data_IF_827592799670
#
_entry.id   IF_827592799670
#
_cell.length_a   1.000
_cell.length_b   1.000
_cell.length_c   1.000
_cell.angle_alpha   90.00
_cell.angle_beta   90.00
_cell.angle_gamma   90.00
#
_symmetry.space_group_name_H-M   'P 1'
#
loop_
_entity.id
_entity.type
_entity.pdbx_description
1 polymer ?
#
# COMPACT_ATOMS: atom_id res chain seq x y z
N UNK A 1 -5.12 -49.10 32.87
CA UNK A 1 -5.06 -50.08 32.51
C UNK A 1 -4.89 -50.05 31.31
N UNK A 2 -3.46 -50.39 30.30
CA UNK A 2 -3.59 -51.54 29.95
C UNK A 2 -4.41 -51.33 28.12
N UNK A 3 -3.54 -51.65 27.01
CA UNK A 3 -2.34 -52.30 26.39
C UNK A 3 -1.64 -51.05 25.44
N UNK A 4 -0.35 -51.54 25.35
CA UNK A 4 0.50 -52.69 24.47
C UNK A 4 -0.37 -53.10 23.43
N UNK A 5 0.58 -53.46 22.19
CA UNK A 5 2.06 -52.99 21.52
C UNK A 5 2.10 -53.83 19.74
N UNK A 6 2.62 -53.52 19.36
CA UNK A 6 4.38 -53.22 19.35
C UNK A 6 5.01 -53.02 17.63
N UNK A 7 6.34 -52.81 17.57
CA UNK A 7 6.78 -53.20 16.57
C UNK A 7 6.60 -52.72 15.14
N UNK A 8 7.95 -53.10 14.32
CA UNK A 8 9.30 -52.86 14.28
C UNK A 8 9.98 -52.55 13.12
N UNK A 9 11.56 -51.99 12.64
CA UNK A 9 12.04 -52.13 11.52
C UNK A 9 12.08 -53.33 11.18
N UNK A 10 12.77 -53.00 10.03
CA UNK A 10 13.39 -54.21 9.56
C UNK A 10 14.62 -53.77 8.48
N UNK A 11 15.73 -54.16 8.36
CA UNK A 11 17.17 -53.76 8.02
C UNK A 11 18.10 -54.69 7.17
N UNK A 12 18.22 -54.16 6.45
CA UNK A 12 19.20 -54.04 5.40
C UNK A 12 20.29 -55.62 4.76
N UNK A 13 21.18 -55.26 3.86
CA UNK A 13 22.06 -56.45 3.06
C UNK A 13 21.75 -57.75 2.59
N UNK A 14 21.20 -57.58 0.99
CA UNK A 14 22.46 -58.35 0.52
C UNK A 14 23.45 -57.85 -0.73
N UNK A 15 24.52 -58.36 -0.49
CA UNK A 15 25.70 -57.34 -1.80
C UNK A 15 26.31 -58.64 -2.14
N UNK A 16 26.88 -58.88 -3.76
CA UNK A 16 28.05 -59.45 -4.35
C UNK A 16 28.56 -58.72 -5.31
N UNK A 17 30.09 -59.17 -5.78
CA UNK A 17 30.14 -58.49 -7.20
C UNK A 17 30.28 -58.52 -8.34
N UNK A 18 29.68 -58.46 -9.38
CA UNK A 18 30.35 -58.52 -10.72
C UNK A 18 31.41 -57.30 -11.54
N UNK A 19 32.38 -57.80 -11.79
CA UNK A 19 33.44 -57.23 -12.97
C UNK A 19 33.25 -57.39 -14.13
N UNK A 20 32.66 -56.59 -15.08
CA UNK A 20 32.75 -56.41 -16.62
C UNK A 20 32.65 -55.72 -17.59
N UNK A 21 33.21 -55.54 -18.43
CA UNK A 21 33.21 -54.35 -19.28
C UNK A 21 32.77 -52.90 -19.60
N UNK A 22 33.50 -52.55 -19.74
CA UNK A 22 33.35 -50.97 -20.64
C UNK A 22 32.81 -50.81 -21.72
N UNK A 23 31.46 -50.58 -22.06
CA UNK A 23 31.13 -51.03 -22.90
C UNK A 23 31.07 -48.71 -23.58
N UNK A 24 30.92 -48.28 -24.70
CA UNK A 24 30.92 -46.63 -24.54
C UNK A 24 29.36 -46.97 -25.11
N UNK A 25 28.95 -46.36 -23.97
CA UNK A 25 27.36 -45.76 -24.19
C UNK A 25 27.52 -44.60 -25.04
N UNK A 26 26.97 -44.50 -26.20
CA UNK A 26 26.19 -43.20 -26.92
C UNK A 26 26.09 -41.87 -26.42
N UNK A 27 26.72 -41.30 -26.03
CA UNK A 27 26.12 -39.69 -25.37
C UNK A 27 24.91 -39.02 -25.87
N UNK A 28 24.01 -39.49 -25.60
CA UNK A 28 22.22 -39.29 -25.55
C UNK A 28 22.75 -37.23 -25.49
N UNK A 29 23.11 -36.63 -25.91
CA UNK A 29 22.84 -35.13 -26.49
C UNK A 29 21.42 -34.67 -26.05
N UNK A 30 21.30 -34.83 -24.93
CA UNK A 30 19.84 -33.77 -24.50
C UNK A 30 19.60 -32.58 -25.21
N UNK A 31 19.42 -32.30 -25.99
CA UNK A 31 18.64 -30.91 -26.69
C UNK A 31 18.38 -30.45 -25.54
N UNK A 32 18.93 -28.97 -25.74
CA UNK A 32 18.67 -27.72 -24.55
C UNK A 32 17.10 -27.59 -25.31
N UNK A 33 15.98 -27.23 -23.90
CA UNK A 33 14.95 -26.82 -24.91
C UNK A 33 14.61 -25.78 -25.62
N UNK A 34 14.32 -25.97 -26.52
CA UNK A 34 14.50 -24.58 -27.66
C UNK A 34 14.04 -23.12 -27.09
N UNK A 35 15.10 -22.29 -27.37
CA UNK A 35 14.98 -20.89 -26.42
C UNK A 35 13.52 -20.27 -27.04
N UNK A 36 12.64 -20.41 -26.15
CA UNK A 36 11.18 -19.64 -26.16
C UNK A 36 11.19 -18.05 -26.14
N UNK A 37 11.35 -17.50 -27.91
CA UNK A 37 11.66 -16.27 -27.81
C UNK A 37 10.18 -15.50 -27.65
N UNK A 38 10.41 -14.20 -27.31
CA UNK A 38 9.88 -13.11 -26.23
C UNK A 38 8.11 -13.00 -27.81
N UNK A 39 8.17 -13.21 -28.55
CA UNK A 39 7.28 -13.50 -29.14
C UNK A 39 6.14 -14.38 -29.06
N UNK A 40 6.55 -15.52 -28.30
CA UNK A 40 5.52 -16.39 -27.53
C UNK A 40 5.04 -16.21 -26.31
N UNK A 41 5.79 -15.09 -25.42
CA UNK A 41 5.26 -15.12 -23.99
C UNK A 41 4.43 -13.42 -24.24
N UNK A 42 4.47 -13.07 -25.25
CA UNK A 42 3.54 -11.40 -25.82
C UNK A 42 2.31 -12.28 -26.36
N UNK A 43 2.44 -13.64 -26.63
CA UNK A 43 1.05 -14.17 -27.31
C UNK A 43 0.36 -14.79 -26.06
N UNK A 44 0.93 -15.24 -24.82
CA UNK A 44 0.59 -16.01 -23.54
C UNK A 44 -0.21 -14.18 -23.29
N UNK A 45 0.53 -13.47 -22.68
CA UNK A 45 0.20 -12.02 -22.44
C UNK A 45 -1.23 -11.66 -23.12
N UNK A 46 -1.19 -11.94 -24.36
CA UNK A 46 -2.37 -11.37 -24.78
C UNK A 46 -3.74 -12.57 -24.34
N UNK A 47 -3.80 -13.30 -24.48
CA UNK A 47 -4.38 -14.49 -23.59
C UNK A 47 -4.95 -13.88 -22.76
N UNK A 48 -3.65 -14.30 -21.77
CA UNK A 48 -4.25 -13.86 -20.36
C UNK A 48 -4.97 -12.59 -20.28
N UNK A 49 -4.49 -11.52 -20.78
CA UNK A 49 -5.31 -10.28 -20.70
C UNK A 49 -6.79 -10.34 -21.49
N UNK A 50 -6.86 -10.97 -22.25
CA UNK A 50 -8.15 -11.18 -22.48
C UNK A 50 -9.26 -12.01 -21.67
N UNK A 51 -8.66 -13.41 -21.29
CA UNK A 51 -9.09 -14.09 -21.10
C UNK A 51 -9.78 -12.87 -19.03
N UNK A 52 -8.82 -12.10 -18.57
CA UNK A 52 -8.74 -11.55 -17.19
C UNK A 52 -10.13 -10.60 -17.73
N UNK A 53 -10.39 -10.35 -18.67
CA UNK A 53 -11.42 -9.46 -19.06
C UNK A 53 -11.04 -8.24 -20.04
N UNK A 54 -9.68 -7.77 -20.41
CA UNK A 54 -9.69 -7.05 -21.43
C UNK A 54 -10.30 -7.12 -22.58
N UNK A 55 -11.60 -5.83 -23.30
CA UNK A 55 -12.33 -5.83 -24.27
C UNK A 55 -11.44 -4.79 -25.26
N UNK A 56 -10.80 -4.14 -24.74
CA UNK A 56 -10.07 -3.66 -26.11
C UNK A 56 -8.76 -4.39 -26.87
N UNK A 57 -9.33 -4.12 -28.13
CA UNK A 57 -7.67 -4.67 -29.27
C UNK A 57 -6.77 -4.67 -28.95
N UNK A 58 -5.62 -5.65 -28.05
CA UNK A 58 -4.38 -5.02 -27.79
C UNK A 58 -4.14 -4.93 -29.02
N UNK A 59 -3.13 -3.38 -29.85
CA UNK A 59 -2.48 -3.23 -31.06
C UNK A 59 -1.17 -4.06 -31.33
N UNK A 60 -0.43 -3.16 -29.67
CA UNK A 60 1.29 -3.37 -29.94
C UNK A 60 1.45 -4.06 -28.38
N UNK A 61 2.89 -5.27 -28.21
CA UNK A 61 3.03 -5.09 -26.71
C UNK A 61 4.52 -4.94 -27.23
N UNK A 62 5.50 -4.03 -26.17
CA UNK A 62 6.43 -4.42 -26.33
C UNK A 62 7.21 -4.03 -24.83
N UNK A 63 8.74 -4.12 -24.95
CA UNK A 63 9.29 -3.66 -23.27
C UNK A 63 9.37 -2.22 -23.09
N UNK A 64 9.22 -2.14 -22.07
CA UNK A 64 8.83 -0.51 -21.39
C UNK A 64 10.51 0.29 -20.80
N UNK A 65 10.04 1.77 -20.78
CA UNK A 65 11.69 2.13 -20.24
C UNK A 65 12.05 1.71 -18.36
N UNK A 66 11.28 0.41 -18.07
CA UNK A 66 11.33 0.62 -16.82
C UNK A 66 11.50 -1.55 -16.62
N UNK A 67 12.87 -1.95 -16.42
CA UNK A 67 13.33 -3.37 -16.55
C UNK A 67 12.15 -4.29 -16.13
N UNK A 68 11.41 -5.10 -16.85
CA UNK A 68 10.42 -5.91 -16.53
C UNK A 68 9.08 -5.67 -16.31
N UNK A 69 8.86 -4.55 -16.75
CA UNK A 69 7.12 -4.22 -17.82
C UNK A 69 7.81 -3.79 -19.14
N UNK A 70 6.42 -4.54 -19.83
CA UNK A 70 5.82 -4.20 -21.02
C UNK A 70 5.15 -3.43 -20.99
N UNK A 71 5.17 -2.59 -22.09
CA UNK A 71 4.01 -1.76 -22.71
C UNK A 71 2.53 -2.28 -23.26
N UNK A 72 1.78 -2.47 -22.77
CA UNK A 72 0.54 -2.91 -23.93
C UNK A 72 -0.05 -1.87 -24.91
N UNK A 73 -0.44 -1.55 -25.77
CA UNK A 73 -1.01 -0.79 -26.80
C UNK A 73 -2.12 -1.23 -26.55
N UNK A 74 -3.19 -0.84 -26.91
CA UNK A 74 -5.14 -0.65 -26.99
C UNK A 74 -5.32 -0.02 -28.27
N UNK A 75 -6.62 0.14 -29.07
CA UNK A 75 -7.36 0.17 -29.90
C UNK A 75 -7.03 1.84 -29.78
N UNK A 76 -7.32 2.33 -30.68
CA UNK A 76 -7.80 4.33 -31.09
C UNK A 76 -8.39 4.63 -29.81
N UNK A 77 -7.97 5.61 -29.14
CA UNK A 77 -8.66 5.95 -28.21
C UNK A 77 -8.34 5.56 -26.93
N UNK A 78 -8.08 4.37 -26.71
CA UNK A 78 -7.33 3.83 -25.63
C UNK A 78 -6.23 4.25 -25.02
N UNK A 79 -6.59 4.54 -23.58
CA UNK A 79 -5.37 4.59 -22.55
C UNK A 79 -3.82 3.21 -22.84
N UNK A 80 -2.59 3.06 -23.20
CA UNK A 80 -2.03 2.23 -22.69
C UNK A 80 -2.12 1.25 -21.41
N UNK A 81 -1.61 0.03 -21.29
CA UNK A 81 -1.60 -0.37 -19.87
C UNK A 81 -0.12 -1.09 -19.71
N UNK A 82 0.52 -1.15 -18.62
CA UNK A 82 1.59 -1.86 -18.47
C UNK A 82 0.96 -2.99 -17.54
N UNK A 83 2.06 -4.17 -18.38
CA UNK A 83 1.75 -5.36 -17.45
C UNK A 83 3.32 -5.89 -16.95
N UNK A 84 3.29 -6.72 -16.16
CA UNK A 84 5.05 -7.49 -15.86
C UNK A 84 5.08 -8.44 -16.67
N UNK A 85 6.40 -8.80 -16.76
CA UNK A 85 6.94 -9.62 -17.87
C UNK A 85 6.46 -11.43 -16.82
N UNK A 86 6.01 -11.28 -15.43
CA UNK A 86 5.46 -12.45 -15.12
C UNK A 86 3.98 -12.21 -15.39
N UNK A 87 3.07 -11.46 -15.56
CA UNK A 87 1.72 -11.01 -16.09
C UNK A 87 1.29 -11.66 -14.48
N UNK A 88 1.95 -11.05 -13.41
CA UNK A 88 1.47 -10.94 -12.29
C UNK A 88 0.74 -9.55 -11.90
N UNK A 89 1.13 -8.29 -12.31
CA UNK A 89 0.69 -7.24 -12.04
C UNK A 89 0.33 -6.16 -13.05
N UNK A 90 -0.51 -5.26 -13.45
CA UNK A 90 -1.19 -4.79 -14.94
C UNK A 90 -1.31 -2.94 -13.59
N UNK A 91 -0.66 -2.09 -14.43
CA UNK A 91 -1.25 -0.92 -14.39
C UNK A 91 -1.56 0.12 -15.89
N UNK A 92 -2.95 0.48 -15.62
CA UNK A 92 -3.85 1.36 -16.44
C UNK A 92 -2.84 2.84 -16.41
N UNK A 93 -2.44 3.02 -17.52
CA UNK A 93 -1.72 4.16 -17.30
C UNK A 93 -0.51 4.40 -18.53
N UNK A 94 0.08 5.71 -18.67
CA UNK A 94 1.29 6.03 -19.83
C UNK A 94 2.27 5.82 -18.72
N UNK A 95 3.53 5.64 -19.52
CA UNK A 95 4.97 6.14 -18.85
C UNK A 95 5.36 7.60 -19.43
N UNK A 96 5.08 8.43 -18.56
CA UNK A 96 5.26 9.98 -18.79
C UNK A 96 7.54 10.30 -18.14
N UNK A 97 7.58 10.68 -19.52
CA UNK A 97 8.83 11.25 -19.04
C UNK A 97 9.09 12.16 -17.67
N UNK A 98 9.90 12.18 -16.81
CA UNK A 98 10.20 13.23 -16.31
C UNK A 98 10.99 14.76 -16.80
N UNK A 99 10.62 15.95 -16.58
CA UNK A 99 11.54 16.99 -17.53
C UNK A 99 12.31 17.21 -16.92
N UNK A 100 12.90 16.88 -15.40
CA UNK A 100 14.05 17.04 -14.65
C UNK A 100 15.70 16.23 -15.07
N UNK A 101 16.42 16.74 -14.96
CA UNK A 101 17.83 15.95 -15.21
C UNK A 101 17.80 14.82 -14.37
N UNK A 102 18.12 13.21 -15.45
CA UNK A 102 18.75 12.47 -14.83
C UNK A 102 20.20 12.57 -14.49
N UNK A 103 19.89 11.80 -13.04
CA UNK A 103 21.26 11.59 -12.23
C UNK A 103 21.15 10.07 -11.65
N UNK A 104 22.24 9.51 -12.35
CA UNK A 104 22.23 7.96 -11.74
C UNK A 104 22.33 8.18 -10.65
N UNK A 105 21.04 7.06 -9.78
CA UNK A 105 21.04 6.76 -8.47
C UNK A 105 21.99 5.43 -8.11
N UNK A 106 22.80 5.86 -7.28
CA UNK A 106 23.46 4.13 -7.22
C UNK A 106 23.25 2.91 -6.20
N UNK A 107 22.99 1.81 -7.39
CA UNK A 107 22.37 0.61 -6.61
C UNK A 107 22.25 -0.23 -5.45
N UNK A 108 23.03 0.57 -4.49
CA UNK A 108 23.08 0.59 -3.19
C UNK A 108 22.31 1.42 -2.19
N UNK A 109 21.88 2.77 -2.75
CA UNK A 109 21.19 3.57 -2.42
C UNK A 109 19.52 2.93 -2.97
N UNK A 110 19.54 2.53 -3.91
CA UNK A 110 18.00 2.14 -4.66
C UNK A 110 17.77 0.80 -4.55
N UNK A 111 18.47 -0.38 -4.05
CA UNK A 111 18.21 -1.64 -3.67
C UNK A 111 16.97 -1.58 -3.18
N UNK A 112 16.06 -2.30 -3.63
CA UNK A 112 14.62 -2.79 -3.43
C UNK A 112 14.63 -3.41 -1.93
N UNK A 113 14.05 -2.90 -1.68
CA UNK A 113 12.90 -3.49 -0.05
C UNK A 113 12.08 -4.37 -0.05
N UNK A 114 11.26 -4.89 0.92
CA UNK A 114 10.06 -5.36 0.73
C UNK A 114 8.82 -4.30 0.67
N UNK A 115 7.51 -4.97 -0.10
CA UNK A 115 6.87 -4.12 -0.76
C UNK A 115 6.09 -3.42 0.90
N UNK A 116 5.39 -2.01 0.50
CA UNK A 116 4.89 -1.10 1.33
C UNK A 116 6.08 -0.59 2.69
N UNK A 117 7.39 -1.15 2.27
CA UNK A 117 8.68 -0.21 2.97
C UNK A 117 8.52 0.93 2.45
N UNK A 118 8.76 2.08 3.49
CA UNK A 118 9.58 3.69 2.49
C UNK A 118 10.72 3.22 2.18
N UNK A 119 11.13 4.34 1.27
CA UNK A 119 12.87 4.26 0.86
C UNK A 119 13.03 4.96 2.31
N UNK A 120 14.47 4.79 1.88
CA UNK A 120 15.98 5.08 2.85
C UNK A 120 15.87 6.93 2.90
N UNK A 121 16.30 7.48 3.89
CA UNK A 121 16.14 8.99 3.54
C UNK A 121 17.45 9.17 2.62
N UNK A 122 18.66 8.65 2.54
CA UNK A 122 19.15 9.09 1.44
C UNK A 122 18.60 8.66 -0.31
N UNK A 123 18.27 7.82 -0.14
CA UNK A 123 17.36 7.36 -1.50
C UNK A 123 16.35 8.17 -2.01
N UNK A 124 15.29 9.09 -0.76
CA UNK A 124 14.46 10.46 -1.17
C UNK A 124 15.19 11.09 -1.31
N UNK A 125 16.31 11.49 -1.18
CA UNK A 125 17.05 12.74 -1.13
C UNK A 125 17.63 12.44 -2.72
N UNK A 126 18.26 11.14 -3.18
CA UNK A 126 18.23 10.94 -4.18
C UNK A 126 16.78 11.00 -5.54
N UNK A 127 15.66 10.56 -4.99
CA UNK A 127 14.56 10.86 -5.70
C UNK A 127 14.11 12.28 -5.78
N UNK A 128 14.20 12.98 -5.08
CA UNK A 128 13.74 14.55 -4.71
C UNK A 128 14.89 15.46 -5.56
N UNK A 129 16.25 15.22 -5.56
CA UNK A 129 17.26 15.69 -6.52
C UNK A 129 17.09 15.39 -7.70
N UNK A 130 16.54 14.03 -8.78
CA UNK A 130 16.17 13.77 -10.16
C UNK A 130 14.59 14.30 -9.92
N UNK A 131 13.88 15.23 -9.26
CA UNK A 131 12.47 15.33 -9.38
C UNK A 131 12.29 17.13 -8.81
N UNK A 132 13.51 18.26 -9.52
CA UNK A 132 13.50 19.59 -9.19
C UNK A 132 12.52 20.14 -10.00
N UNK A 133 11.91 19.75 -11.43
CA UNK A 133 10.90 20.46 -12.47
C UNK A 133 9.70 20.28 -11.94
N UNK A 134 9.50 19.33 -10.95
CA UNK A 134 8.03 18.77 -10.50
C UNK A 134 7.66 19.80 -9.31
N UNK A 135 6.69 20.76 -9.78
CA UNK A 135 6.50 21.73 -8.49
C UNK A 135 5.71 21.42 -7.29
N UNK A 136 4.76 20.15 -7.25
CA UNK A 136 4.33 19.52 -6.37
C UNK A 136 5.17 18.17 -5.85
N UNK A 137 6.95 18.43 -6.22
CA UNK A 137 7.19 17.10 -5.26
C UNK A 137 8.38 17.70 -4.22
N UNK A 138 8.33 17.52 -3.30
CA UNK A 138 8.64 18.09 -2.10
C UNK A 138 9.37 17.50 -1.01
N UNK A 139 9.81 18.19 -0.07
CA UNK A 139 10.23 17.59 1.29
C UNK A 139 9.28 16.42 2.35
N UNK A 140 8.03 16.68 1.92
CA UNK A 140 6.92 16.03 2.41
C UNK A 140 6.58 14.95 1.51
N UNK A 141 6.47 14.99 0.28
CA UNK A 141 6.66 13.59 -0.72
C UNK A 141 7.17 12.44 -0.30
N UNK A 142 6.01 11.34 -0.18
CA UNK A 142 6.83 10.20 0.26
C UNK A 142 6.52 8.93 -0.91
N UNK A 143 7.67 8.41 -0.05
CA UNK A 143 7.79 6.95 -1.81
C UNK A 143 8.03 5.45 -0.70
N UNK A 144 7.09 4.74 -1.29
CA UNK A 144 7.02 3.17 -1.09
C UNK A 144 7.75 2.15 -2.09
N UNK A 145 8.56 1.04 -1.55
CA UNK A 145 8.68 0.32 -2.41
C UNK A 145 7.64 -0.57 -2.92
N UNK A 146 7.31 -1.10 -4.07
CA UNK A 146 5.98 -1.80 -4.29
C UNK A 146 6.54 -3.34 -5.00
N UNK A 147 5.43 -4.59 -5.20
CA UNK A 147 6.03 -5.19 -5.75
C UNK A 147 6.54 -5.59 -6.81
N UNK A 148 6.38 -4.51 -7.48
CA UNK A 148 6.93 -4.65 -9.00
C UNK A 148 8.52 -3.96 -8.90
N UNK A 149 9.59 -4.59 -9.16
CA UNK A 149 11.09 -4.32 -9.25
C UNK A 149 11.07 -3.17 -10.27
N UNK A 150 12.04 -2.19 -9.75
CA UNK A 150 12.14 -1.01 -10.25
C UNK A 150 11.08 0.17 -10.79
N UNK A 151 9.85 -0.15 -9.37
CA UNK A 151 8.93 0.84 -9.73
C UNK A 151 8.72 1.17 -8.27
N UNK A 152 8.58 2.35 -7.77
CA UNK A 152 8.28 2.61 -6.37
C UNK A 152 6.68 3.63 -6.65
N UNK A 153 5.67 3.73 -5.63
CA UNK A 153 4.65 4.28 -5.13
C UNK A 153 5.29 5.79 -4.39
N UNK A 154 4.59 6.39 -4.91
CA UNK A 154 4.67 7.83 -4.30
C UNK A 154 3.56 8.82 -3.91
N UNK A 155 3.66 9.88 -3.46
CA UNK A 155 2.36 10.60 -3.01
C UNK A 155 3.03 11.73 -2.70
N UNK A 156 2.37 13.01 -3.03
CA UNK A 156 3.33 14.64 -2.85
C UNK A 156 2.77 14.83 -1.54
N UNK A 157 3.52 15.40 -0.30
CA UNK A 157 3.45 16.48 0.42
C UNK A 157 2.12 17.26 0.91
N UNK A 158 2.24 18.27 -0.54
CA UNK A 158 1.12 18.98 -0.99
C UNK A 158 0.48 18.32 -2.05
N UNK A 159 -0.72 18.19 -1.11
CA UNK A 159 -2.11 17.80 -1.76
C UNK A 159 -2.48 16.52 -2.10
N UNK A 160 -1.58 15.79 -1.26
CA UNK A 160 -2.27 14.43 -1.38
C UNK A 160 -2.12 13.28 -2.49
N UNK A 161 -2.00 13.83 -3.96
CA UNK A 161 -2.13 12.75 -4.74
C UNK A 161 -0.86 12.00 -4.99
N UNK A 162 -2.00 9.95 -5.16
CA UNK A 162 -0.65 9.41 -5.18
C UNK A 162 -0.51 8.92 -6.22
N UNK A 163 0.86 8.89 -7.03
CA UNK A 163 1.47 8.07 -8.13
C UNK A 163 2.15 7.23 -8.08
N UNK A 164 2.66 6.39 -9.13
CA UNK A 164 3.82 5.46 -9.87
C UNK A 164 4.82 6.04 -10.36
N UNK A 165 6.08 5.84 -9.94
CA UNK A 165 7.57 6.36 -10.07
C UNK A 165 8.66 5.45 -10.27
N UNK A 166 9.25 5.47 -11.35
CA UNK A 166 10.86 4.98 -11.60
C UNK A 166 11.99 4.58 -10.64
N UNK A 167 12.04 3.81 -10.33
CA UNK A 167 13.74 3.71 -9.29
C UNK A 167 14.54 4.59 -9.32
N UNK A 168 14.68 5.10 -10.43
CA UNK A 168 15.67 6.02 -10.65
C UNK A 168 15.21 7.63 -10.52
N UNK A 169 13.86 7.73 -10.79
CA UNK A 169 12.86 8.86 -11.08
C UNK A 169 12.82 9.53 -12.20
N UNK A 170 13.23 8.88 -13.29
CA UNK A 170 13.08 9.42 -14.37
C UNK A 170 11.34 9.15 -15.36
N UNK A 171 10.75 8.22 -15.11
CA UNK A 171 9.43 7.96 -15.76
C UNK A 171 8.24 8.13 -14.39
N UNK A 172 6.83 8.80 -14.57
CA UNK A 172 5.68 8.34 -13.76
C UNK A 172 4.71 8.13 -14.49
N UNK A 173 4.10 7.23 -13.90
CA UNK A 173 2.82 6.75 -14.30
C UNK A 173 1.54 7.08 -13.34
N UNK A 174 0.55 7.45 -13.85
CA UNK A 174 -0.46 7.67 -13.25
C UNK A 174 -1.71 6.89 -13.40
N UNK A 175 -1.35 6.09 -12.50
CA UNK A 175 -2.07 4.83 -12.41
C UNK A 175 -2.31 4.15 -11.26
N UNK A 176 -2.59 3.33 -10.57
CA UNK A 176 -2.47 2.32 -9.58
C UNK A 176 -2.08 0.81 -9.96
N UNK A 177 -1.37 0.04 -9.05
CA UNK A 177 -1.21 -1.68 -9.41
C UNK A 177 -2.54 -2.38 -8.64
N UNK A 178 -2.52 -2.68 -10.05
CA UNK A 178 -3.62 -4.05 -9.80
C UNK A 178 -2.78 -5.28 -10.24
N UNK A 179 -3.60 -6.08 -9.50
CA UNK A 179 -3.14 -7.74 -9.33
C UNK A 179 -3.65 -8.43 -9.96
N UNK A 180 -2.98 -9.71 -10.98
CA UNK A 180 -3.31 -10.89 -11.63
C UNK A 180 -3.12 -12.01 -11.28
N UNK A 181 -4.52 -12.78 -10.21
CA UNK A 181 -4.25 -13.69 -9.78
C UNK A 181 -4.42 -15.26 -10.60
N UNK A 182 -4.43 -16.00 -10.57
CA UNK A 182 -5.18 -17.34 -11.15
C UNK A 182 -5.99 -16.98 -12.77
N UNK A 183 -5.49 -16.12 -13.49
CA UNK A 183 -6.01 -15.24 -14.71
C UNK A 183 -7.07 -14.72 -14.65
N UNK A 184 -7.04 -13.87 -13.64
CA UNK A 184 -8.38 -12.98 -13.58
C UNK A 184 -7.71 -11.34 -13.07
N UNK A 185 -8.10 -10.20 -13.05
CA UNK A 185 -8.25 -8.94 -12.45
C UNK A 185 -8.50 -9.53 -10.55
N UNK A 186 -8.03 -8.86 -9.94
CA UNK A 186 -8.32 -8.90 -8.23
C UNK A 186 -8.72 -7.78 -7.61
N UNK A 187 -8.41 -6.75 -8.44
CA UNK A 187 -8.20 -5.64 -8.35
C UNK A 187 -6.86 -5.06 -7.66
N UNK A 188 -6.58 -4.09 -6.69
CA UNK A 188 -5.63 -3.70 -6.29
C UNK A 188 -4.71 -4.20 -5.82
N UNK A 189 -3.53 -4.18 -5.78
CA UNK A 189 -2.07 -4.81 -4.53
C UNK A 189 -2.56 -4.71 -3.16
N UNK A 190 -3.52 -5.38 -2.50
CA UNK A 190 -3.97 -5.14 -1.15
C UNK A 190 -2.74 -5.90 -0.20
N UNK A 191 -2.03 -6.22 -0.82
CA UNK A 191 -0.74 -6.83 0.25
C UNK A 191 0.33 -5.56 0.69
N UNK A 192 0.70 -5.01 -0.58
CA UNK A 192 1.51 -3.65 -0.83
C UNK A 192 0.54 -2.83 0.16
N UNK A 193 -1.05 -2.53 0.12
CA UNK A 193 -1.63 -1.35 0.35
C UNK A 193 -1.50 -1.72 2.31
N UNK A 194 -1.97 -2.65 2.61
CA UNK A 194 -1.46 -3.25 3.94
C UNK A 194 -0.62 -3.01 4.46
N UNK A 195 0.58 -3.09 4.04
CA UNK A 195 2.38 -2.75 4.51
C UNK A 195 2.86 -1.73 4.36
N UNK A 196 2.33 -0.99 3.25
CA UNK A 196 2.27 0.43 3.58
C UNK A 196 1.18 1.41 4.30
N UNK A 197 0.49 1.01 4.81
CA UNK A 197 -0.23 1.54 5.81
C UNK A 197 -0.38 0.93 7.15
N UNK A 198 0.33 -0.02 7.65
CA UNK A 198 1.17 -0.55 8.83
C UNK A 198 2.29 0.19 8.74
N UNK A 199 2.78 0.63 7.74
CA UNK A 199 4.20 1.46 8.30
C UNK A 199 3.95 3.06 8.61
N UNK A 200 2.87 3.51 7.72
CA UNK A 200 2.62 4.92 8.06
C UNK A 200 1.78 4.35 9.72
N UNK A 201 1.00 3.69 10.09
CA UNK A 201 0.86 3.89 11.95
C UNK A 201 1.72 3.87 12.38
N UNK A 202 3.19 3.16 11.96
CA UNK A 202 4.26 2.77 13.05
C UNK A 202 4.94 4.22 13.23
N UNK A 203 4.60 5.30 11.91
CA UNK A 203 5.17 6.59 12.18
C UNK A 203 4.37 7.48 12.54
N UNK A 204 3.24 7.25 13.09
CA UNK A 204 2.21 8.71 13.34
C UNK A 204 2.87 9.15 14.73
N UNK A 205 2.90 9.84 15.33
CA UNK A 205 3.26 10.68 16.89
C UNK A 205 1.55 9.82 17.30
N UNK A 206 1.69 8.99 18.68
CA UNK A 206 0.23 8.86 19.64
C UNK A 206 -0.03 9.66 20.33
N UNK A 207 1.24 10.84 20.87
CA UNK A 207 0.83 12.30 21.56
C UNK A 207 0.25 12.95 20.39
N UNK A 208 -0.17 12.79 19.66
CA UNK A 208 -0.72 14.08 18.36
C UNK A 208 -2.17 12.74 17.14
N UNK A 209 -2.19 12.18 18.36
CA UNK A 209 -3.47 11.34 17.97
C UNK A 209 -4.64 12.05 19.19
N UNK A 210 -6.17 11.91 18.64
CA UNK A 210 -6.92 11.58 19.69
C UNK A 210 -7.72 9.86 19.89
N UNK A 211 -7.62 9.75 21.21
CA UNK A 211 -7.42 8.56 21.38
C UNK A 211 -9.18 8.46 22.39
N UNK A 212 -9.89 7.15 22.01
CA UNK A 212 -10.82 6.68 22.47
C UNK A 212 -10.87 5.53 23.11
N UNK A 213 -10.13 5.24 24.40
CA UNK A 213 -10.09 3.87 24.49
C UNK A 213 -11.18 2.85 24.87
N UNK A 214 -10.77 1.38 24.73
CA UNK A 214 -11.99 0.67 24.86
C UNK A 214 -11.65 0.63 26.28
N UNK A 215 -13.39 0.46 26.47
CA UNK A 215 -14.16 0.24 28.22
C UNK A 215 -13.88 -1.81 28.35
N UNK A 216 -12.93 -2.00 29.13
CA UNK A 216 -12.84 -3.58 29.88
C UNK A 216 -11.54 -3.82 28.69
N UNK A 217 -11.49 -5.08 27.83
CA UNK A 217 -10.89 -5.90 27.26
C UNK A 217 -10.30 -5.13 25.74
N UNK A 218 -9.50 -4.57 25.57
CA UNK A 218 -8.87 -4.51 24.00
C UNK A 218 -9.05 -5.50 23.07
N UNK A 219 -10.02 -5.40 22.51
CA UNK A 219 -10.34 -6.57 21.24
C UNK A 219 -9.60 -6.14 19.90
N UNK A 220 -9.87 -4.79 19.73
CA UNK A 220 -9.46 -4.21 18.23
C UNK A 220 -8.85 -2.64 18.29
N UNK A 221 -8.04 -2.47 17.75
CA UNK A 221 -7.99 -0.84 17.20
C UNK A 221 -7.99 -0.51 16.19
N UNK A 222 -8.76 0.73 16.15
CA UNK A 222 -9.28 1.29 14.36
C UNK A 222 -8.09 2.79 14.59
N UNK A 223 -7.54 3.04 12.84
CA UNK A 223 -6.95 4.32 12.74
C UNK A 223 -8.00 4.89 12.25
N UNK A 224 -8.30 6.39 12.26
CA UNK A 224 -9.88 6.99 11.68
C UNK A 224 -9.26 8.32 11.55
N UNK A 225 -9.03 8.55 10.11
CA UNK A 225 -8.93 9.99 9.49
C UNK A 225 -9.93 10.72 9.55
N UNK A 226 -9.64 11.90 10.16
CA UNK A 226 -11.07 12.84 10.77
C UNK A 226 -11.63 13.82 9.97
N UNK A 227 -12.70 14.76 10.41
CA UNK A 227 -12.46 16.15 10.06
C UNK A 227 -13.90 16.80 11.20
N UNK A 228 -14.05 17.32 11.49
CA UNK A 228 -15.24 17.97 12.22
C UNK A 228 -16.02 18.55 11.43
N UNK A 229 -16.09 19.01 10.38
CA UNK A 229 -16.82 19.50 9.36
C UNK A 229 -17.75 18.35 8.45
N UNK A 230 -17.01 17.33 8.25
CA UNK A 230 -17.23 16.03 7.34
C UNK A 230 -18.79 15.60 8.17
N UNK A 231 -19.93 15.17 7.57
CA UNK A 231 -21.16 14.96 7.89
C UNK A 231 -21.12 13.38 8.41
N UNK A 232 -20.31 12.16 7.67
CA UNK A 232 -20.04 10.77 8.36
C UNK A 232 -19.12 11.14 9.13
N UNK A 233 -17.90 11.49 9.68
CA UNK A 233 -16.89 11.88 10.64
C UNK A 233 -18.17 12.24 11.96
N UNK A 234 -18.97 13.15 12.07
CA UNK A 234 -20.08 13.49 12.76
C UNK A 234 -20.62 12.14 12.92
N UNK A 235 -21.42 11.54 12.47
CA UNK A 235 -22.06 10.03 12.54
C UNK A 235 -21.32 9.03 13.59
N UNK A 236 -19.89 8.67 12.57
CA UNK A 236 -18.84 7.57 13.35
C UNK A 236 -18.62 7.82 14.61
N UNK A 237 -18.07 9.30 14.83
CA UNK A 237 -17.86 10.15 16.61
C UNK A 237 -19.30 10.12 17.42
N UNK A 238 -20.29 10.34 16.76
CA UNK A 238 -21.33 9.63 17.91
C UNK A 238 -21.78 8.39 18.27
N UNK A 239 -21.11 7.18 17.64
CA UNK A 239 -21.34 5.65 17.46
C UNK A 239 -19.99 5.49 18.48
N UNK A 240 -18.90 5.91 18.61
CA UNK A 240 -17.28 5.88 19.32
C UNK A 240 -17.69 4.93 21.13
N UNK A 241 -18.84 5.64 21.49
CA UNK A 241 -18.76 5.29 22.85
C UNK A 241 -19.84 3.81 23.27
N UNK A 242 -19.94 3.32 21.92
CA UNK A 242 -20.33 1.85 21.43
C UNK A 242 -19.16 1.41 21.21
N UNK A 243 -18.88 1.35 20.25
CA UNK A 243 -17.44 0.79 19.41
C UNK A 243 -16.66 0.42 21.11
N UNK A 244 -16.55 1.77 21.73
CA UNK A 244 -15.48 1.49 22.87
C UNK A 244 -15.98 0.21 24.24
N UNK A 245 -17.60 0.37 24.06
CA UNK A 245 -18.15 -0.89 25.30
C UNK A 245 -18.02 -2.04 24.27
N UNK A 246 -17.77 -1.99 23.14
CA UNK A 246 -17.74 -3.58 22.12
C UNK A 246 -16.12 -3.63 22.30
N UNK A 247 -15.58 -3.15 23.32
CA UNK A 247 -13.71 -3.74 23.26
C UNK A 247 -13.18 -2.82 22.16
N UNK A 248 -13.38 -1.94 21.57
CA UNK A 248 -12.97 -1.16 20.44
C UNK A 248 -11.94 -0.16 20.87
N UNK A 249 -10.90 0.14 20.36
CA UNK A 249 -10.00 1.32 20.37
C UNK A 249 -9.82 2.29 19.29
N UNK A 250 -10.21 3.34 19.11
CA UNK A 250 -10.06 4.49 18.17
C UNK A 250 -9.15 5.89 18.55
N UNK A 251 -8.20 5.38 17.36
CA UNK A 251 -6.64 6.34 17.30
C UNK A 251 -7.32 7.45 16.14
N UNK A 252 -8.24 8.78 16.51
CA UNK A 252 -8.38 9.50 15.36
C UNK A 252 -7.47 10.24 15.00
N UNK A 253 -6.68 10.67 13.85
CA UNK A 253 -5.82 11.91 13.01
C UNK A 253 -6.80 12.72 12.59
N UNK A 254 -6.19 13.59 13.17
CA UNK A 254 -6.78 14.99 12.46
C UNK A 254 -6.59 14.86 10.97
N UNK A 255 -7.10 15.48 10.35
CA UNK A 255 -7.29 14.84 8.78
C UNK A 255 -8.48 15.94 8.04
N UNK A 256 -8.30 17.89 8.28
CA UNK A 256 -8.70 18.74 7.88
C UNK A 256 -9.06 18.55 6.08
N UNK A 257 -9.71 18.23 5.87
CA UNK A 257 -10.44 18.88 4.30
C UNK A 257 -11.52 19.37 3.96
N UNK A 258 -12.20 20.38 4.65
CA UNK A 258 -12.47 21.32 4.42
C UNK A 258 -11.90 22.91 5.25
N UNK A 259 -11.84 23.52 4.39
CA UNK A 259 -11.19 25.10 4.78
C UNK A 259 -11.76 25.55 6.16
N UNK A 260 -12.85 25.29 6.27
CA UNK A 260 -13.45 25.54 7.82
C UNK A 260 -13.09 24.83 8.76
N UNK A 261 -12.67 23.53 9.01
CA UNK A 261 -11.71 22.30 9.14
C UNK A 261 -10.66 22.89 10.17
N UNK A 262 -9.85 23.40 9.33
CA UNK A 262 -8.73 23.26 9.37
C UNK A 262 -7.70 24.29 10.89
N UNK A 263 -8.02 25.09 10.95
CA UNK A 263 -8.20 26.41 12.02
C UNK A 263 -8.40 25.68 13.63
N UNK A 264 -9.82 25.34 13.53
CA UNK A 264 -10.44 24.83 15.16
C UNK A 264 -9.72 23.56 15.24
N UNK A 265 -9.75 22.56 14.05
CA UNK A 265 -8.42 21.51 14.37
C UNK A 265 -7.21 22.01 14.71
N UNK A 266 -6.72 22.98 14.22
CA UNK A 266 -5.20 23.21 14.40
C UNK A 266 -5.59 23.17 16.16
N UNK A 267 -6.04 24.27 16.51
CA UNK A 267 -6.18 24.53 18.41
C UNK A 267 -6.83 23.28 19.32
N UNK A 268 -7.22 22.56 18.28
CA UNK A 268 -7.72 21.06 19.37
C UNK A 268 -6.42 20.58 19.42
N UNK A 269 -5.42 20.21 18.71
CA UNK A 269 -4.35 19.73 18.51
C UNK A 269 -3.18 20.33 19.33
N UNK A 270 -3.30 21.68 20.13
CA UNK A 270 -2.02 22.03 21.21
C UNK A 270 -2.91 21.76 22.41
N UNK A 271 -4.08 20.93 22.55
CA UNK A 271 -3.92 20.15 24.11
C UNK A 271 -3.01 19.10 23.53
N UNK A 272 -2.44 18.82 24.72
CA UNK A 272 -1.28 17.54 24.59
C UNK A 272 -1.65 16.16 24.90
N UNK A 273 -2.69 16.25 25.89
CA UNK A 273 -3.23 15.48 26.59
C UNK A 273 -3.67 14.39 25.63
N UNK A 274 -3.33 13.31 24.64
CA UNK A 274 -4.85 12.57 23.68
C UNK A 274 -6.50 12.36 24.19
N UNK A 275 -6.50 12.20 25.25
CA UNK A 275 -7.70 11.96 25.89
C UNK A 275 -8.75 13.16 26.14
N UNK A 276 -7.85 14.22 26.47
CA UNK A 276 -8.67 15.70 26.46
C UNK A 276 -8.87 15.91 25.26
N UNK A 277 -7.83 15.81 24.04
CA UNK A 277 -8.18 16.28 22.43
C UNK A 277 -8.95 15.19 21.95
N UNK A 278 -9.28 13.89 22.33
CA UNK A 278 -10.50 13.18 22.17
C UNK A 278 -12.05 13.90 22.76
N UNK A 279 -11.96 14.75 23.58
CA UNK A 279 -12.88 15.06 24.63
C UNK A 279 -13.35 16.64 23.63
N UNK A 280 -12.37 17.35 23.30
CA UNK A 280 -12.27 18.50 22.64
C UNK A 280 -12.83 18.22 20.93
N UNK A 281 -12.29 17.33 20.33
CA UNK A 281 -12.61 16.76 18.98
C UNK A 281 -14.36 16.08 19.39
N UNK A 282 -14.86 15.24 20.33
CA UNK A 282 -16.19 15.20 20.55
C UNK A 282 -17.31 16.25 20.58
N UNK A 283 -16.78 17.56 21.41
CA UNK A 283 -17.24 18.54 21.31
C UNK A 283 -17.46 19.08 20.36
N UNK A 284 -16.33 19.22 18.91
CA UNK A 284 -16.13 20.08 18.20
C UNK A 284 -16.88 19.21 16.67
N UNK A 285 -17.17 18.23 16.84
CA UNK A 285 -17.92 16.68 15.85
C UNK A 285 -19.58 17.34 16.57
N UNK A 286 -19.97 18.20 17.48
CA UNK A 286 -20.96 18.69 18.00
C UNK A 286 -21.45 20.11 17.61
N UNK A 287 -20.79 19.97 16.83
CA UNK A 287 -20.66 21.73 16.56
C UNK A 287 -19.64 23.04 17.62
N UNK A 288 -19.85 22.24 18.72
CA UNK A 288 -19.40 22.62 20.07
C UNK A 288 -17.69 23.62 20.11
N UNK A 289 -17.55 24.42 19.36
CA UNK A 289 -16.04 25.12 19.80
C UNK A 289 -16.13 25.52 20.75
N UNK A 290 -14.76 24.84 21.19
CA UNK A 290 -14.06 25.22 22.72
C UNK A 290 -13.41 27.19 22.29
N UNK A 291 -12.93 27.16 23.60
CA UNK A 291 -12.22 28.50 23.53
C UNK A 291 -11.04 28.73 24.76
N UNK A 292 -10.92 27.56 25.51
CA UNK A 292 -9.85 26.77 26.56
C UNK A 292 -8.30 26.75 26.14
N UNK A 293 -8.55 26.38 24.69
CA UNK A 293 -7.15 25.54 24.37
C UNK A 293 -7.31 26.31 22.92
N UNK A 294 -6.07 27.34 22.88
CA UNK A 294 -5.79 27.61 21.52
C UNK A 294 -4.15 27.61 21.33
N UNK A 295 -3.60 27.30 20.30
CA UNK A 295 -2.25 27.66 19.53
C UNK A 295 -2.01 28.75 20.00
N UNK A 296 -0.41 28.86 19.93
CA UNK A 296 0.32 30.55 19.86
C UNK A 296 0.44 31.15 18.60
N UNK A 297 0.22 31.76 17.84
CA UNK A 297 0.75 31.90 16.67
C UNK A 297 1.00 30.95 15.54
N UNK A 298 2.01 30.60 15.01
CA UNK A 298 2.38 29.59 13.74
C UNK A 298 2.26 28.04 14.42
N UNK A 299 2.18 27.46 15.83
CA UNK A 299 1.97 25.92 16.13
C UNK A 299 0.83 25.22 15.73
N UNK A 300 1.67 24.54 15.49
CA UNK A 300 0.71 23.17 14.35
C UNK A 300 1.09 21.99 14.46
N UNK A 301 0.48 20.77 16.12
CA UNK A 301 0.86 19.48 16.50
C UNK A 301 0.01 18.81 15.19
N UNK A 302 -1.39 19.41 14.43
CA UNK A 302 -1.53 18.52 13.77
C UNK A 302 -0.75 18.11 12.29
N UNK A 303 0.42 19.12 11.93
CA UNK A 303 0.52 18.79 10.91
C UNK A 303 1.59 17.59 10.46
N UNK A 304 2.49 17.63 11.66
CA UNK A 304 3.26 16.57 11.48
C UNK A 304 2.56 14.77 11.06
N UNK A 305 1.57 14.56 11.88
CA UNK A 305 0.44 13.19 11.93
C UNK A 305 -0.23 13.78 10.61
N UNK A 306 -0.40 14.64 9.76
CA UNK A 306 -1.39 14.96 8.72
C UNK A 306 -0.60 14.89 7.67
N UNK A 307 0.83 14.75 7.49
CA UNK A 307 2.34 14.60 6.39
C UNK A 307 2.18 13.31 6.54
N UNK A 308 2.36 12.27 7.85
CA UNK A 308 2.15 11.09 7.67
C UNK A 308 1.46 9.86 6.84
N UNK A 309 0.18 10.40 7.52
CA UNK A 309 -1.29 9.74 6.97
C UNK A 309 -1.06 10.30 5.51
N UNK A 310 -0.60 11.14 4.84
CA UNK A 310 -0.55 11.19 3.08
C UNK A 310 -0.54 9.59 2.30
N UNK A 311 0.76 9.08 3.10
CA UNK A 311 1.04 7.87 2.59
C UNK A 311 -0.63 6.74 2.73
N UNK A 312 -1.37 6.91 3.15
CA UNK A 312 -2.83 6.22 3.59
C UNK A 312 -3.76 6.71 2.21
N UNK A 313 -3.52 7.41 1.64
CA UNK A 313 -4.15 7.87 0.35
C UNK A 313 -5.57 8.60 0.34
N UNK A 314 -5.92 8.99 1.63
CA UNK A 314 -7.10 9.49 2.36
C UNK A 314 -7.78 10.05 1.30
N UNK A 315 -8.84 9.42 0.79
CA UNK A 315 -9.59 11.22 -0.46
C UNK A 315 -10.86 11.10 0.14
N UNK A 316 -11.47 10.76 1.07
CA UNK A 316 -12.51 11.09 1.95
C UNK A 316 -12.22 10.66 3.38
N UNK A 317 -13.31 11.48 4.03
CA UNK A 317 -13.58 11.37 5.91
C UNK A 317 -14.75 10.79 5.59
N UNK A 318 -14.83 10.41 6.98
CA UNK A 318 -13.57 9.40 7.92
C UNK A 318 -13.25 8.09 6.95
N UNK A 319 -11.82 7.78 6.95
CA UNK A 319 -11.00 6.62 6.48
C UNK A 319 -10.81 5.83 7.58
N UNK A 320 -11.58 4.99 7.52
CA UNK A 320 -11.51 4.08 8.81
C UNK A 320 -10.53 2.55 8.53
N UNK A 321 -9.02 2.43 9.27
CA UNK A 321 -8.66 1.30 9.12
C UNK A 321 -8.30 0.23 10.71
N UNK A 322 -8.04 -0.89 9.84
CA UNK A 322 -7.83 -1.90 10.91
C UNK A 322 -6.23 -1.66 11.44
N UNK A 323 -6.07 -2.68 12.65
CA UNK A 323 -4.44 -2.50 13.19
C UNK A 323 -3.88 -3.20 11.93
N UNK A 324 -3.92 -4.07 11.22
CA UNK A 324 -3.89 -4.99 9.98
C UNK A 324 -3.27 -3.71 8.31
N UNK A 325 -4.08 -2.47 8.94
CA UNK A 325 -3.92 -2.12 7.49
C UNK A 325 -5.19 -1.71 6.30
N UNK A 326 -5.58 -2.94 6.66
CA UNK A 326 -7.01 -2.89 5.33
C UNK A 326 -8.18 -1.60 5.41
N UNK A 327 -8.48 -0.87 4.79
CA UNK A 327 -9.61 -0.09 4.84
C UNK A 327 -10.86 -0.68 4.69
N UNK A 328 -11.79 -0.19 5.88
CA UNK A 328 -12.69 -0.53 5.76
C UNK A 328 -13.82 0.47 5.03
N UNK A 329 -15.02 -0.37 4.19
CA UNK A 329 -15.26 0.26 2.53
C UNK A 329 -16.99 -0.30 2.97
N UNK A 330 -17.53 -0.56 4.31
CA UNK A 330 -18.56 -0.95 4.33
C UNK A 330 -19.06 0.09 5.44
N UNK A 331 -21.01 -0.41 5.84
CA UNK A 331 -21.56 0.36 6.66
C UNK A 331 -21.01 0.69 8.33
N UNK A 332 -20.46 1.22 8.53
CA UNK A 332 -19.91 1.20 10.05
C UNK A 332 -21.44 1.83 11.11
N UNK A 333 -22.82 1.22 10.07
CA UNK A 333 -23.93 1.37 11.30
C UNK A 333 -24.91 0.16 11.23
N UNK A 334 -24.05 -1.38 11.24
CA UNK A 334 -24.54 -2.30 10.60
C UNK A 334 -23.71 -3.43 11.35
N UNK A 335 -23.50 -4.67 11.44
CA UNK A 335 -22.36 -5.44 12.19
C UNK A 335 -21.62 -5.71 11.23
N UNK A 336 -21.58 -4.93 10.34
CA UNK A 336 -20.25 -5.44 9.01
C UNK A 336 -18.90 -4.87 9.90
N UNK A 337 -19.26 -4.17 9.93
CA UNK A 337 -17.81 -2.99 11.03
C UNK A 337 -17.05 -4.37 11.99
N UNK A 338 -18.34 -4.92 12.86
CA UNK A 338 -17.74 -5.73 14.17
C UNK A 338 -17.16 -7.24 13.53
N UNK A 339 -17.68 -7.74 11.75
CA UNK A 339 -17.10 -9.02 11.28
C UNK A 339 -15.62 -8.44 10.64
N UNK A 340 -16.02 -7.04 10.18
CA UNK A 340 -14.43 -6.56 9.80
C UNK A 340 -13.26 -6.62 10.60
N UNK A 341 -13.99 -6.40 12.17
CA UNK A 341 -12.85 -6.22 13.20
C UNK A 341 -12.77 -7.72 13.78
N UNK A 342 -12.89 -8.55 13.39
CA UNK A 342 -13.35 -10.05 13.68
C UNK A 342 -14.20 -10.02 15.13
N UNK A 343 -14.66 -9.02 15.86
CA UNK A 343 -15.70 -9.26 16.56
C UNK A 343 -16.88 -9.80 16.92
N UNK A 344 -17.36 -10.63 17.52
CA UNK A 344 -19.00 -11.18 17.80
C UNK A 344 -19.14 -11.13 19.01
#
# INVERSE_FOLDING_TARGET
MSSFNSSAKLTALFGALFLGALASVPAYAQSAPAAISASSDYNQIRALLTHAGLQAPITNIAPSAIDGLLVVTLGANQEPLLITTAADYVIQGALEANPSPAVAIASHISANQPAGTPVSKTYKSALLDNMKALANIDQDTAFYHTNIKGLLWGVSGTGGVPFLVSADGRYFINGEISKIENGYFVGLDYEFERKKNQHVFSQLDENALAIYPAKGEEKAVVYVATDINCPYCKLFHARIGEFNAKGITVKAIGYPVYDESFEPMRHMWCESDPSKRATLLSAGMKGIRSQSVRCTGDENHLLGNQITAQGLAIFATPAIFNAQGDLFQGNFTSDEFLEFLNIR
#
